data_IF_188759695108
#
_entry.id   IF_188759695108
#
_cell.length_a   1.000
_cell.length_b   1.000
_cell.length_c   1.000
_cell.angle_alpha   90.00
_cell.angle_beta   90.00
_cell.angle_gamma   90.00
#
_symmetry.space_group_name_H-M   'P 1'
#
loop_
_entity.id
_entity.type
_entity.pdbx_description
1 polymer ?
#
# COMPACT_ATOMS: atom_id res chain seq x y z
N UNK A 1 -35.64 30.84 59.52
CA UNK A 1 -35.11 29.61 59.55
C UNK A 1 -34.78 29.21 57.85
N UNK A 2 -33.51 29.69 57.52
CA UNK A 2 -32.97 29.61 56.36
C UNK A 2 -32.47 27.75 56.28
N UNK A 3 -33.01 27.07 55.09
CA UNK A 3 -32.65 25.39 54.75
C UNK A 3 -31.52 25.95 53.57
N UNK A 4 -30.52 25.51 54.02
CA UNK A 4 -29.36 25.09 53.20
C UNK A 4 -29.68 23.86 52.49
N UNK A 5 -29.75 23.65 51.01
CA UNK A 5 -29.38 22.20 50.37
C UNK A 5 -27.89 22.28 50.53
N UNK A 6 -27.72 21.55 50.45
CA UNK A 6 -26.09 20.63 50.51
C UNK A 6 -26.57 19.95 48.94
N UNK A 7 -25.89 20.36 47.56
CA UNK A 7 -25.83 19.35 46.41
C UNK A 7 -24.42 18.55 46.94
N UNK A 8 -24.33 17.65 47.02
CA UNK A 8 -23.52 16.51 46.97
C UNK A 8 -23.30 15.79 45.46
N UNK A 9 -22.00 16.62 44.69
CA UNK A 9 -21.65 16.26 43.12
C UNK A 9 -20.77 14.78 43.95
N UNK A 10 -21.84 13.99 42.61
CA UNK A 10 -21.01 12.66 42.60
C UNK A 10 -19.72 12.81 41.76
N UNK A 11 -18.39 12.83 41.86
CA UNK A 11 -17.56 12.93 40.76
C UNK A 11 -17.11 11.40 40.53
N UNK A 12 -17.73 10.91 39.36
CA UNK A 12 -17.59 9.24 38.61
C UNK A 12 -16.36 9.43 37.82
N UNK A 13 -15.25 8.87 38.47
CA UNK A 13 -14.08 9.02 37.89
C UNK A 13 -14.14 7.74 37.03
N UNK A 14 -14.36 7.92 35.89
CA UNK A 14 -14.08 6.43 34.93
C UNK A 14 -12.48 6.34 34.60
N UNK A 15 -11.94 5.32 35.02
CA UNK A 15 -10.52 4.64 35.08
C UNK A 15 -10.76 4.47 33.86
N UNK A 16 -10.20 4.72 32.44
CA UNK A 16 -10.47 4.30 31.45
C UNK A 16 -8.99 3.16 31.78
N UNK A 17 -9.25 2.04 31.95
CA UNK A 17 -8.19 0.82 32.24
C UNK A 17 -7.56 0.61 30.63
N UNK A 18 -7.13 1.63 30.01
CA UNK A 18 -5.74 1.21 29.00
C UNK A 18 -5.22 -0.44 28.91
N UNK A 19 -6.13 -0.99 29.04
CA UNK A 19 -5.03 -2.87 28.74
C UNK A 19 -3.91 -2.73 27.97
N UNK A 20 -2.46 -2.48 28.62
CA UNK A 20 -1.68 -2.73 27.95
C UNK A 20 -1.63 -4.01 27.12
N UNK A 21 -2.02 -4.13 26.02
CA UNK A 21 -2.08 -5.52 25.22
C UNK A 21 -0.65 -6.08 24.83
N UNK A 22 -0.18 -7.28 25.52
CA UNK A 22 0.51 -7.52 25.48
C UNK A 22 1.80 -7.46 24.06
N UNK A 23 2.18 -7.32 23.61
CA UNK A 23 3.00 -6.99 22.56
C UNK A 23 3.62 -8.27 22.66
N UNK A 24 3.32 -9.54 21.24
CA UNK A 24 4.31 -10.38 20.81
C UNK A 24 6.05 -10.03 20.48
N UNK A 25 6.96 -10.87 20.79
CA UNK A 25 7.95 -11.31 19.79
C UNK A 25 7.65 -11.61 18.20
N UNK A 26 8.21 -11.31 17.69
CA UNK A 26 8.18 -12.07 16.04
C UNK A 26 9.76 -12.29 15.73
N UNK A 27 9.57 -13.63 14.87
CA UNK A 27 10.39 -13.92 13.88
C UNK A 27 10.59 -13.47 12.72
N UNK A 28 11.03 -12.98 11.70
CA UNK A 28 11.32 -13.56 10.36
C UNK A 28 11.96 -14.08 9.58
N UNK A 29 11.96 -14.64 8.44
CA UNK A 29 12.32 -15.66 7.61
C UNK A 29 12.24 -15.11 6.47
N UNK A 30 12.58 -15.64 5.63
CA UNK A 30 13.20 -15.47 3.85
C UNK A 30 12.22 -16.38 3.52
N UNK A 31 11.53 -16.06 2.67
CA UNK A 31 10.79 -17.31 2.06
C UNK A 31 11.09 -16.82 0.15
N UNK A 32 10.67 -18.27 -0.36
CA UNK A 32 11.46 -18.19 -1.81
C UNK A 32 9.81 -18.88 -2.28
N UNK A 33 9.44 -17.80 -3.41
CA UNK A 33 8.57 -18.69 -4.03
C UNK A 33 8.89 -18.90 -5.79
N UNK A 34 8.52 -19.71 -5.70
CA UNK A 34 8.84 -20.40 -7.39
C UNK A 34 7.73 -20.04 -7.84
N UNK A 35 8.03 -19.71 -9.23
CA UNK A 35 6.93 -19.41 -10.69
C UNK A 35 7.33 -19.86 -11.70
N UNK A 36 7.02 -21.12 -12.40
CA UNK A 36 7.81 -21.60 -13.19
C UNK A 36 9.61 -21.59 -13.61
N UNK A 37 10.28 -21.02 -14.01
CA UNK A 37 12.23 -20.79 -13.59
C UNK A 37 11.89 -19.53 -12.70
N UNK A 38 11.37 -18.75 -12.67
CA UNK A 38 11.63 -17.32 -11.56
C UNK A 38 11.17 -17.66 -10.26
N UNK A 39 11.91 -16.96 -9.36
CA UNK A 39 12.00 -16.93 -8.37
C UNK A 39 11.61 -15.86 -7.75
N UNK A 40 10.55 -15.68 -6.88
CA UNK A 40 10.32 -14.50 -5.98
C UNK A 40 10.51 -14.51 -4.47
N UNK A 41 10.79 -13.20 -4.16
CA UNK A 41 12.15 -13.43 -2.55
C UNK A 41 10.60 -12.83 -1.72
N UNK A 42 10.97 -13.11 -0.81
CA UNK A 42 10.00 -12.39 0.50
C UNK A 42 10.51 -13.04 1.59
N UNK A 43 9.60 -11.59 2.67
CA UNK A 43 10.27 -11.92 4.29
C UNK A 43 8.87 -12.01 4.61
N UNK A 44 8.60 -13.50 5.63
CA UNK A 44 7.87 -13.81 6.16
C UNK A 44 8.05 -13.38 7.62
N UNK A 45 7.22 -12.55 8.28
CA UNK A 45 7.02 -12.05 9.56
C UNK A 45 5.91 -12.75 10.88
N UNK A 46 6.28 -13.38 11.74
CA UNK A 46 4.99 -14.08 12.33
C UNK A 46 5.70 -13.94 13.61
N UNK A 47 4.44 -13.54 14.70
CA UNK A 47 4.43 -13.47 16.08
C UNK A 47 4.63 -14.83 16.92
N UNK A 48 5.65 -14.66 17.47
CA UNK A 48 6.66 -15.84 18.22
C UNK A 48 5.26 -16.27 19.28
N UNK A 49 5.30 -18.18 19.49
CA UNK A 49 4.17 -17.95 20.88
C UNK A 49 3.13 -18.28 20.65
N UNK A 50 2.60 -17.96 18.71
CA UNK A 50 1.33 -17.82 18.57
C UNK A 50 1.03 -19.33 17.33
N UNK A 51 0.25 -20.18 17.64
CA UNK A 51 0.07 -21.50 16.89
C UNK A 51 -0.41 -21.22 15.51
N UNK A 52 -1.57 -20.27 15.91
CA UNK A 52 -2.46 -20.43 14.44
C UNK A 52 -2.77 -18.79 14.79
N UNK A 53 -3.12 -17.93 13.76
CA UNK A 53 -2.94 -16.13 13.56
C UNK A 53 -3.62 -16.38 12.11
N UNK A 54 -3.67 -14.83 12.22
CA UNK A 54 -4.76 -14.21 10.44
C UNK A 54 -3.12 -13.64 10.10
N UNK A 55 -3.14 -13.63 8.96
CA UNK A 55 -1.83 -13.50 8.24
C UNK A 55 -2.21 -12.15 7.17
N UNK A 56 -1.54 -11.05 6.65
CA UNK A 56 -1.31 -10.10 5.32
C UNK A 56 -0.38 -10.42 4.62
N UNK A 57 -0.87 -10.48 3.24
CA UNK A 57 0.27 -10.39 2.21
C UNK A 57 -0.11 -8.75 1.70
N UNK A 58 1.64 -8.13 2.10
CA UNK A 58 1.39 -6.60 1.87
C UNK A 58 2.04 -6.51 0.62
N UNK A 59 1.82 -5.47 -0.35
CA UNK A 59 2.10 -5.15 -1.52
C UNK A 59 2.85 -3.82 -1.76
N UNK A 60 3.69 -3.66 -2.19
CA UNK A 60 4.64 -2.38 -2.21
C UNK A 60 3.89 -1.48 -3.50
N UNK A 61 4.10 -0.11 -3.15
CA UNK A 61 4.11 0.41 -4.56
C UNK A 61 5.15 0.57 -5.89
N UNK A 62 4.50 1.49 -6.38
CA UNK A 62 5.02 1.85 -7.95
C UNK A 62 6.47 1.80 -7.89
N UNK A 63 6.99 1.80 -9.11
CA UNK A 63 8.74 2.03 -8.76
C UNK A 63 9.45 0.78 -8.81
N UNK A 64 11.03 0.62 -8.54
CA UNK A 64 12.08 0.19 -7.95
C UNK A 64 11.40 -0.17 -6.31
N UNK A 65 10.66 -0.17 -6.07
CA UNK A 65 10.72 -0.69 -4.55
C UNK A 65 10.14 -1.89 -3.36
N UNK A 66 11.31 -2.49 -3.19
CA UNK A 66 11.45 -3.15 -2.25
C UNK A 66 10.67 -3.75 -1.33
N UNK A 67 10.51 -4.83 -0.46
CA UNK A 67 9.39 -5.30 0.58
C UNK A 67 9.69 -4.59 1.23
N UNK A 68 11.17 -3.71 1.92
CA UNK A 68 10.67 -2.53 3.30
C UNK A 68 10.20 -1.54 2.40
N UNK A 69 10.03 -1.38 1.39
CA UNK A 69 9.41 0.20 0.63
C UNK A 69 10.13 1.20 0.96
N UNK A 70 11.72 0.63 0.16
CA UNK A 70 12.65 1.59 -0.06
C UNK A 70 13.09 1.08 -1.38
N UNK A 71 13.82 2.13 -2.31
CA UNK A 71 14.12 2.05 -3.55
C UNK A 71 15.41 3.19 -3.16
N UNK A 72 16.44 3.22 -4.43
CA UNK A 72 17.79 2.90 -4.73
C UNK A 72 17.58 4.82 -4.37
N UNK A 73 16.88 5.47 -4.50
CA UNK A 73 16.97 7.26 -4.15
C UNK A 73 15.57 7.66 -2.80
N UNK A 74 15.16 6.32 -1.94
CA UNK A 74 14.28 6.66 -1.12
C UNK A 74 14.78 5.42 0.25
N UNK A 75 15.19 6.05 1.52
CA UNK A 75 15.47 4.91 2.57
C UNK A 75 14.07 5.27 3.58
N UNK A 76 13.23 4.87 3.91
CA UNK A 76 11.83 4.99 4.65
C UNK A 76 11.83 3.72 5.44
N UNK A 77 11.75 2.16 5.45
CA UNK A 77 11.15 1.29 5.60
C UNK A 77 9.64 1.13 6.08
N UNK A 78 9.11 1.52 5.32
CA UNK A 78 7.65 1.99 5.97
C UNK A 78 6.70 0.20 5.94
N UNK A 79 7.14 -0.20 4.83
CA UNK A 79 6.31 -1.49 4.79
C UNK A 79 7.11 -2.56 5.92
N UNK A 80 8.58 -2.78 6.20
CA UNK A 80 8.89 -3.41 7.02
C UNK A 80 8.16 -3.14 8.58
N UNK A 81 8.45 -1.79 8.88
CA UNK A 81 7.47 -1.35 10.02
C UNK A 81 6.19 -1.43 10.46
N UNK A 82 5.18 -1.59 9.32
CA UNK A 82 4.12 -2.16 9.05
C UNK A 82 3.88 -3.69 9.22
N UNK A 83 4.57 -4.51 8.59
CA UNK A 83 4.89 -5.93 9.28
C UNK A 83 5.48 -6.12 10.57
N UNK A 84 6.84 -5.48 11.21
CA UNK A 84 6.77 -5.42 12.48
C UNK A 84 5.83 -5.22 13.39
N UNK A 85 5.02 -3.93 13.22
CA UNK A 85 3.75 -3.35 13.99
C UNK A 85 2.56 -4.53 13.93
N UNK A 86 2.03 -5.19 13.05
CA UNK A 86 1.42 -6.10 12.44
C UNK A 86 1.42 -6.96 13.56
N UNK A 87 3.21 -8.18 13.40
CA UNK A 87 3.29 -9.49 14.25
C UNK A 87 3.76 -8.78 16.13
N UNK A 88 3.75 -7.51 16.19
CA UNK A 88 3.27 -7.13 17.59
C UNK A 88 2.18 -7.42 18.44
N UNK A 89 1.37 -7.24 17.55
CA UNK A 89 -0.10 -7.09 17.66
C UNK A 89 -0.63 -8.78 17.35
N UNK A 90 0.01 -9.70 16.72
CA UNK A 90 -0.32 -11.00 16.63
C UNK A 90 -1.01 -11.66 15.42
N UNK A 91 -0.24 -10.41 14.65
CA UNK A 91 -0.83 -10.70 12.89
C UNK A 91 0.76 -11.55 12.38
N UNK A 92 0.35 -12.30 11.80
CA UNK A 92 1.49 -12.84 10.24
C UNK A 92 1.71 -11.81 9.33
N UNK A 93 2.55 -11.58 8.73
CA UNK A 93 2.73 -11.01 7.16
C UNK A 93 3.67 -11.44 6.44
N UNK A 94 3.36 -11.26 5.34
CA UNK A 94 4.08 -11.55 4.06
C UNK A 94 4.70 -10.32 3.21
N UNK A 95 6.08 -9.63 3.34
CA UNK A 95 6.11 -8.67 2.17
C UNK A 95 7.37 -9.37 1.01
N UNK A 96 7.06 -9.05 -0.05
CA UNK A 96 8.38 -9.69 -1.09
C UNK A 96 8.71 -8.40 -2.34
N UNK A 97 9.61 -8.98 -2.75
CA UNK A 97 9.96 -7.43 -3.66
C UNK A 97 9.17 -8.52 -5.45
N UNK A 98 8.87 -7.12 -6.01
CA UNK A 98 8.13 -7.63 -6.85
C UNK A 98 9.41 -8.02 -8.46
N UNK A 99 8.76 -8.70 -9.26
CA UNK A 99 9.78 -9.40 -10.11
C UNK A 99 10.32 -8.04 -10.58
N UNK A 100 11.80 -8.22 -10.89
CA UNK A 100 12.89 -7.45 -11.24
C UNK A 100 13.19 -6.38 -10.18
N UNK A 101 13.01 -6.40 -9.45
CA UNK A 101 13.37 -6.34 -7.98
C UNK A 101 13.82 -6.64 -6.76
N UNK A 102 14.92 -5.77 -6.07
CA UNK A 102 15.55 -6.22 -4.35
C UNK A 102 16.12 -7.84 -5.03
N UNK A 103 15.71 -8.26 -4.37
CA UNK A 103 16.33 -9.81 -4.67
C UNK A 103 15.25 -10.62 -5.45
N UNK A 104 14.14 -10.65 -6.17
CA UNK A 104 13.53 -10.76 -7.50
C UNK A 104 13.97 -10.17 -8.69
N UNK A 105 15.30 -9.45 -8.68
CA UNK A 105 16.09 -8.74 -9.83
C UNK A 105 16.32 -9.73 -10.98
N UNK A 106 16.84 -11.25 -10.53
CA UNK A 106 17.16 -12.18 -11.25
C UNK A 106 15.86 -13.06 -12.11
N UNK A 107 14.32 -12.47 -11.90
CA UNK A 107 13.41 -12.94 -12.47
C UNK A 107 13.85 -12.90 -13.95
N UNK A 108 13.57 -14.29 -15.13
CA UNK A 108 13.76 -14.41 -16.40
C UNK A 108 13.05 -13.76 -17.20
N UNK A 109 12.00 -12.49 -16.64
CA UNK A 109 11.47 -11.47 -17.81
C UNK A 109 11.90 -10.11 -17.75
N UNK A 110 12.37 -9.77 -19.18
CA UNK A 110 13.10 -8.58 -19.02
C UNK A 110 12.33 -7.58 -19.10
N UNK A 111 12.29 -6.00 -18.57
CA UNK A 111 11.37 -5.17 -18.81
C UNK A 111 10.80 -4.58 -19.71
N UNK A 112 11.21 -4.77 -21.08
CA UNK A 112 10.38 -4.58 -22.18
C UNK A 112 9.28 -5.65 -22.33
N UNK A 113 9.78 -6.73 -21.57
CA UNK A 113 7.88 -8.11 -21.55
C UNK A 113 7.51 -7.43 -20.45
N UNK A 114 7.81 -7.04 -19.74
CA UNK A 114 6.77 -6.59 -18.24
C UNK A 114 5.30 -5.97 -18.54
N UNK A 115 4.47 -7.06 -18.25
CA UNK A 115 3.17 -6.25 -18.03
C UNK A 115 2.36 -5.94 -16.99
N UNK A 116 1.20 -5.35 -16.59
CA UNK A 116 0.95 -5.16 -15.06
C UNK A 116 0.62 -6.06 -14.62
N UNK A 117 -0.10 -7.35 -15.43
CA UNK A 117 -0.79 -8.54 -15.09
C UNK A 117 0.06 -9.64 -14.41
N UNK A 118 1.35 -9.17 -14.71
CA UNK A 118 2.42 -10.53 -14.06
C UNK A 118 2.49 -10.13 -12.41
N UNK A 119 2.71 -8.79 -12.06
CA UNK A 119 2.38 -8.68 -11.04
C UNK A 119 1.04 -8.98 -10.17
N UNK A 120 -0.08 -8.47 -10.73
CA UNK A 120 -1.46 -9.70 -10.18
C UNK A 120 -1.50 -10.89 -10.40
N UNK A 121 -0.36 -11.58 -11.30
CA UNK A 121 -0.53 -13.02 -11.37
C UNK A 121 0.72 -13.77 -9.80
N UNK A 122 1.55 -13.15 -9.52
CA UNK A 122 2.47 -12.93 -8.56
C UNK A 122 1.97 -12.94 -7.17
N UNK A 123 1.24 -11.63 -7.15
CA UNK A 123 0.53 -11.91 -5.73
C UNK A 123 -1.27 -12.98 -5.91
N UNK A 124 -2.00 -13.48 -6.68
CA UNK A 124 -2.38 -14.80 -6.78
C UNK A 124 -1.60 -15.49 -6.02
N UNK A 125 -0.19 -15.92 -6.56
CA UNK A 125 0.61 -17.10 -6.84
C UNK A 125 0.97 -16.66 -5.01
N UNK A 126 1.37 -15.54 -4.50
CA UNK A 126 1.37 -15.44 -3.20
C UNK A 126 -0.10 -15.70 -1.90
N UNK A 127 -0.61 -15.45 -2.47
CA UNK A 127 -2.13 -15.93 -1.97
C UNK A 127 -2.07 -17.38 -1.56
N UNK A 128 -1.82 -17.78 -2.91
CA UNK A 128 -1.93 -19.41 -2.64
C UNK A 128 -1.07 -19.91 -2.13
N UNK A 129 0.24 -19.53 -1.70
CA UNK A 129 1.25 -19.81 -0.87
C UNK A 129 0.86 -19.38 0.70
N UNK A 130 0.36 -18.65 1.27
CA UNK A 130 0.21 -17.96 1.97
C UNK A 130 -1.20 -18.98 2.71
N UNK A 131 -1.98 -19.97 1.83
CA UNK A 131 -3.30 -20.47 1.99
C UNK A 131 -2.98 -22.11 2.24
N UNK A 132 -2.04 -22.22 1.83
CA UNK A 132 -2.02 -23.44 2.21
C UNK A 132 -0.54 -23.81 3.15
N UNK A 133 -0.56 -22.87 4.01
CA UNK A 133 0.51 -22.58 5.53
C UNK A 133 -0.80 -22.96 6.54
N UNK A 134 -0.71 -23.81 7.18
CA UNK A 134 -1.86 -24.19 8.40
C UNK A 134 -2.49 -23.46 9.54
N UNK A 135 -0.68 -22.60 9.51
CA UNK A 135 -0.90 -21.51 10.36
C UNK A 135 -1.64 -20.58 10.61
N UNK A 136 -2.19 -20.01 9.32
CA UNK A 136 -2.75 -19.06 8.87
C UNK A 136 -4.30 -19.28 8.81
N UNK A 137 -5.30 -18.52 9.57
CA UNK A 137 -6.55 -18.59 9.40
C UNK A 137 -7.27 -17.81 8.53
N UNK A 138 -6.96 -16.64 8.14
CA UNK A 138 -7.51 -15.97 7.53
C UNK A 138 -6.36 -14.71 6.83
N UNK A 139 -6.47 -14.38 5.47
CA UNK A 139 -5.50 -13.57 5.06
C UNK A 139 -6.12 -12.54 4.29
N UNK A 140 -5.65 -11.43 4.88
CA UNK A 140 -5.41 -10.01 4.17
C UNK A 140 -4.85 -9.46 3.67
N UNK A 141 -5.05 -8.91 2.76
CA UNK A 141 -4.56 -8.71 1.48
C UNK A 141 -4.36 -6.90 1.75
N UNK A 142 -3.07 -6.43 1.21
CA UNK A 142 -2.63 -5.02 1.74
C UNK A 142 -1.96 -4.27 0.93
N UNK A 143 -2.76 -3.43 0.35
CA UNK A 143 -2.05 -3.31 -1.34
C UNK A 143 -1.68 -1.17 -0.67
N UNK A 144 -0.46 -0.66 -1.04
CA UNK A 144 -0.30 0.30 -0.76
C UNK A 144 -0.08 1.15 -1.73
N UNK A 145 0.05 2.21 -2.60
CA UNK A 145 -0.29 3.10 -3.65
C UNK A 145 -0.67 2.27 -5.19
N UNK A 146 0.46 1.93 -5.99
CA UNK A 146 0.03 1.28 -6.98
C UNK A 146 -0.07 -0.48 -6.41
N UNK A 147 -0.26 -0.79 -5.36
CA UNK A 147 0.03 -2.21 -4.85
C UNK A 147 -1.54 -2.32 -4.52
N UNK A 148 -2.31 -1.10 -4.16
CA UNK A 148 -3.73 -1.27 -3.74
C UNK A 148 -4.21 -1.51 -5.49
N UNK A 149 -4.08 -0.81 -6.16
CA UNK A 149 -4.40 -1.59 -7.41
C UNK A 149 -4.29 -2.90 -7.77
N UNK A 150 -3.19 -3.60 -7.82
CA UNK A 150 -2.57 -4.66 -8.27
C UNK A 150 -3.28 -5.88 -6.93
N UNK A 151 -3.89 -5.32 -5.48
CA UNK A 151 -4.60 -5.92 -4.73
C UNK A 151 -5.87 -6.13 -5.03
N UNK A 152 -6.50 -5.24 -5.56
CA UNK A 152 -7.89 -5.63 -5.90
C UNK A 152 -8.29 -6.25 -6.83
N UNK A 153 -7.17 -6.52 -7.92
CA UNK A 153 -7.70 -7.60 -8.96
C UNK A 153 -6.83 -8.80 -8.65
N UNK A 154 -6.19 -8.42 -7.84
CA UNK A 154 -6.06 -9.93 -7.56
C UNK A 154 -6.13 -10.77 -6.15
N UNK A 155 -6.99 -9.89 -5.17
CA UNK A 155 -7.20 -10.22 -3.45
C UNK A 155 -8.62 -11.35 -3.56
N UNK A 156 -9.24 -11.26 -4.52
CA UNK A 156 -10.64 -11.98 -4.76
C UNK A 156 -10.52 -12.98 -4.15
N UNK A 157 -9.60 -14.38 -3.77
CA UNK A 157 -9.50 -15.26 -2.77
C UNK A 157 -9.31 -14.53 -1.51
N UNK A 158 -8.90 -13.68 -0.99
CA UNK A 158 -8.48 -13.05 -0.02
C UNK A 158 -9.78 -12.97 1.33
N UNK A 159 -9.99 -13.19 2.43
CA UNK A 159 -10.55 -12.70 2.99
C UNK A 159 -11.38 -11.30 3.64
N UNK A 160 -10.57 -10.43 3.43
CA UNK A 160 -10.15 -9.18 3.79
C UNK A 160 -9.23 -8.19 2.53
N UNK A 161 -9.74 -6.87 2.31
CA UNK A 161 -8.73 -6.25 1.74
C UNK A 161 -8.42 -4.68 2.58
N UNK A 162 -7.39 -4.29 2.42
CA UNK A 162 -6.57 -2.75 2.72
C UNK A 162 -6.47 -1.97 1.78
N UNK A 163 -6.60 -0.95 1.17
CA UNK A 163 -5.93 -0.14 0.72
C UNK A 163 -5.49 0.88 1.27
N UNK A 164 -3.98 1.74 1.05
CA UNK A 164 -3.30 2.40 1.93
C UNK A 164 -2.73 3.16 0.45
N UNK A 165 -3.21 4.60 0.50
CA UNK A 165 -2.48 5.47 0.14
C UNK A 165 -2.81 5.06 -1.82
N UNK A 166 -3.94 4.76 -1.38
CA UNK A 166 -4.57 4.14 -3.06
C UNK A 166 -5.41 4.82 -3.83
N UNK A 167 -4.55 4.85 -5.68
CA UNK A 167 -5.24 6.14 -6.32
C UNK A 167 -6.88 5.65 -6.49
N UNK A 168 -7.44 7.07 -6.71
CA UNK A 168 -8.87 6.52 -6.96
C UNK A 168 -9.53 6.58 -8.78
N UNK A 169 -8.10 6.80 -9.41
CA UNK A 169 -8.03 6.96 -11.04
C UNK A 169 -7.01 6.63 -11.48
N UNK A 170 -7.71 5.93 -12.78
CA UNK A 170 -6.44 5.33 -13.59
C UNK A 170 -5.04 5.93 -13.60
N UNK A 171 -4.20 5.30 -13.58
CA UNK A 171 -2.58 5.48 -13.63
C UNK A 171 -2.57 6.72 -14.54
N UNK A 172 -3.10 6.74 -15.82
CA UNK A 172 -2.59 7.47 -16.66
C UNK A 172 -3.32 8.45 -16.30
N UNK A 173 -4.30 8.97 -15.89
CA UNK A 173 -4.98 10.51 -15.31
C UNK A 173 -4.40 10.97 -13.83
N UNK A 174 -3.80 9.65 -13.01
CA UNK A 174 -3.09 10.14 -12.32
C UNK A 174 -1.44 10.84 -12.25
N UNK A 175 -0.91 10.12 -13.45
CA UNK A 175 0.58 10.30 -13.86
C UNK A 175 0.06 11.78 -14.62
N UNK A 176 -1.09 12.50 -15.04
CA UNK A 176 -1.47 13.54 -15.71
C UNK A 176 -1.14 14.49 -14.44
N UNK A 177 -2.10 14.28 -13.94
CA UNK A 177 -2.57 15.17 -12.07
C UNK A 177 -1.27 15.49 -12.07
N UNK A 178 -0.48 14.72 -11.20
CA UNK A 178 1.24 14.50 -10.48
C UNK A 178 1.80 15.86 -11.03
N UNK A 179 1.58 15.19 -12.68
CA UNK A 179 2.78 16.44 -13.22
C UNK A 179 2.15 17.82 -12.88
N UNK A 180 0.65 17.71 -13.41
CA UNK A 180 0.55 19.24 -13.67
C UNK A 180 0.42 20.07 -12.63
N UNK A 181 -0.09 19.32 -11.39
CA UNK A 181 0.74 19.39 -9.75
C UNK A 181 2.24 20.93 -9.88
N UNK A 182 2.95 20.46 -10.94
CA UNK A 182 4.28 20.95 -10.32
C UNK A 182 4.38 22.76 -11.42
N UNK A 183 3.10 22.61 -12.12
CA UNK A 183 2.70 24.26 -12.86
C UNK A 183 3.89 24.46 -13.97
N UNK A 184 3.73 23.39 -14.64
CA UNK A 184 5.06 23.12 -15.18
C UNK A 184 4.75 22.89 -17.22
N UNK A 185 4.11 24.15 -17.55
CA UNK A 185 3.44 24.15 -18.84
C UNK A 185 4.12 23.03 -20.04
N UNK A 186 5.88 23.53 -20.20
CA UNK A 186 6.29 22.65 -21.00
C UNK A 186 6.35 21.11 -20.68
N UNK A 187 6.73 21.01 -19.20
CA UNK A 187 6.73 19.12 -19.20
C UNK A 187 5.08 18.47 -19.11
N UNK A 188 3.66 19.23 -19.12
CA UNK A 188 2.69 19.16 -19.11
C UNK A 188 2.39 19.09 -20.90
N UNK A 189 3.06 19.51 -21.81
CA UNK A 189 3.56 19.83 -23.14
C UNK A 189 4.33 18.63 -24.07
N UNK A 190 5.17 18.10 -23.43
CA UNK A 190 6.30 16.97 -23.35
C UNK A 190 5.89 15.33 -23.14
N UNK A 191 4.72 15.58 -21.79
CA UNK A 191 4.59 14.11 -21.67
C UNK A 191 3.07 13.72 -21.58
N UNK A 192 2.04 14.37 -21.77
CA UNK A 192 0.52 14.22 -22.06
C UNK A 192 0.55 13.69 -23.30
N UNK A 193 0.75 14.05 -24.24
CA UNK A 193 0.75 13.42 -25.84
C UNK A 193 0.91 11.74 -25.79
N UNK A 194 2.62 11.63 -25.29
CA UNK A 194 3.12 10.78 -24.59
C UNK A 194 1.87 9.62 -23.87
N UNK A 195 1.91 9.87 -22.72
CA UNK A 195 0.43 9.15 -21.94
C UNK A 195 -0.70 8.88 -22.33
N UNK A 196 -1.30 9.84 -24.15
CA UNK A 196 -2.55 9.57 -24.51
C UNK A 196 -2.09 8.80 -25.71
N UNK A 197 -0.61 8.73 -26.18
CA UNK A 197 0.00 7.43 -26.88
C UNK A 197 -0.50 5.81 -26.66
N UNK A 198 0.40 5.76 -25.17
CA UNK A 198 0.11 4.84 -24.14
C UNK A 198 -1.26 4.16 -24.11
N UNK A 199 -1.85 5.43 -23.17
CA UNK A 199 -3.32 5.16 -23.02
C UNK A 199 -4.16 4.27 -23.85
N UNK A 200 -4.01 4.51 -25.58
CA UNK A 200 -4.33 4.14 -26.90
C UNK A 200 -4.03 2.73 -27.40
N UNK A 201 -2.77 2.10 -26.51
CA UNK A 201 -1.99 1.31 -26.88
C UNK A 201 -1.15 1.19 -27.83
N UNK A 202 -0.22 2.71 -28.28
CA UNK A 202 0.81 2.74 -28.67
C UNK A 202 1.90 3.40 -28.56
N UNK A 203 2.62 2.38 -29.05
CA UNK A 203 4.40 3.38 -28.62
C UNK A 203 4.94 4.01 -28.90
N UNK A 204 5.74 4.92 -28.25
CA UNK A 204 6.61 6.12 -29.02
C UNK A 204 7.93 5.80 -28.68
N UNK A 205 8.44 5.59 -30.46
CA UNK A 205 9.65 5.34 -29.77
C UNK A 205 10.39 6.56 -29.58
N UNK A 206 10.70 7.58 -30.00
CA UNK A 206 11.22 8.32 -29.86
C UNK A 206 10.79 9.44 -28.50
N UNK A 207 11.60 9.55 -27.40
CA UNK A 207 11.63 10.02 -26.08
C UNK A 207 12.30 10.97 -25.63
N UNK A 208 12.24 12.26 -25.36
CA UNK A 208 13.11 12.97 -24.50
C UNK A 208 14.31 12.16 -23.66
N UNK A 209 15.10 12.11 -23.62
CA UNK A 209 16.13 11.66 -22.53
C UNK A 209 15.87 12.41 -20.81
N UNK A 210 15.12 13.48 -20.52
CA UNK A 210 14.46 13.63 -19.76
C UNK A 210 13.23 13.22 -18.99
N UNK A 211 12.92 12.77 -19.90
CA UNK A 211 11.20 11.81 -19.67
C UNK A 211 11.73 10.13 -19.56
N UNK A 212 12.79 9.77 -19.69
CA UNK A 212 13.55 8.64 -19.98
C UNK A 212 13.48 7.83 -18.41
N UNK A 213 12.94 8.62 -17.73
CA UNK A 213 12.61 7.34 -15.81
C UNK A 213 11.13 7.18 -15.90
N UNK A 214 10.53 7.97 -16.69
CA UNK A 214 8.75 7.44 -16.84
C UNK A 214 8.26 7.13 -17.95
N UNK A 215 8.71 7.25 -19.42
CA UNK A 215 8.75 6.87 -20.27
C UNK A 215 9.80 5.62 -21.24
N UNK A 216 10.71 5.51 -20.90
CA UNK A 216 11.51 4.83 -21.91
C UNK A 216 10.78 3.85 -22.78
N UNK A 217 11.17 3.51 -23.66
CA UNK A 217 10.74 2.30 -24.68
C UNK A 217 10.52 0.90 -23.44
N UNK A 218 11.47 0.63 -23.03
CA UNK A 218 11.80 -0.42 -22.65
C UNK A 218 10.62 -0.63 -21.29
N UNK A 219 10.04 0.45 -20.63
CA UNK A 219 9.09 0.97 -19.64
C UNK A 219 7.58 0.72 -20.11
N UNK A 220 7.20 1.02 -21.70
CA UNK A 220 5.71 1.10 -21.92
C UNK A 220 5.20 0.22 -21.70
N UNK A 221 5.70 -1.19 -22.55
CA UNK A 221 4.37 -1.89 -22.23
C UNK A 221 3.94 -2.59 -21.03
N UNK A 222 4.69 -2.26 -20.21
CA UNK A 222 4.09 -1.42 -18.88
C UNK A 222 3.18 -0.85 -18.73
N UNK A 223 3.55 0.42 -18.65
CA UNK A 223 2.57 1.48 -18.63
C UNK A 223 1.62 1.09 -19.55
N UNK A 224 1.34 0.82 -20.92
CA UNK A 224 -0.18 0.56 -21.59
C UNK A 224 -0.80 -0.65 -20.83
N UNK A 225 -0.34 -1.67 -20.58
CA UNK A 225 -0.98 -2.54 -19.38
C UNK A 225 -1.91 -2.10 -18.51
N UNK A 226 -0.98 -1.42 -17.63
CA UNK A 226 -1.43 -0.41 -16.08
C UNK A 226 -2.20 0.34 -16.35
N UNK A 227 -2.69 0.89 -17.51
CA UNK A 227 -3.75 2.27 -17.93
C UNK A 227 -4.87 1.49 -18.21
N UNK A 228 -4.74 0.55 -18.51
CA UNK A 228 -6.33 -0.26 -18.72
C UNK A 228 -7.19 -0.12 -17.59
N UNK A 229 -6.61 -0.23 -16.39
CA UNK A 229 -7.48 -0.59 -14.93
C UNK A 229 -8.17 0.96 -14.39
N UNK A 230 -9.13 0.35 -14.28
CA UNK A 230 -10.11 1.91 -13.63
C UNK A 230 -10.18 1.39 -12.08
N UNK A 231 -9.14 1.96 -10.95
CA UNK A 231 -8.95 1.51 -9.70
C UNK A 231 -10.73 1.52 -9.38
N UNK A 232 -11.44 2.36 -9.40
CA UNK A 232 -12.62 2.13 -8.96
C UNK A 232 -13.54 1.49 -9.64
N UNK A 233 -13.71 0.95 -10.84
CA UNK A 233 -13.77 -0.70 -11.09
C UNK A 233 -13.35 -1.58 -10.64
N UNK A 234 -11.88 -1.74 -10.21
CA UNK A 234 -11.36 -2.76 -9.44
C UNK A 234 -12.12 -2.93 -8.59
N UNK A 235 -12.03 -2.40 -7.42
CA UNK A 235 -12.53 -2.12 -5.70
C UNK A 235 -14.02 -1.93 -6.04
N UNK A 236 -14.86 -2.10 -6.89
CA UNK A 236 -16.60 -2.20 -7.05
C UNK A 236 -16.59 -3.98 -7.05
N UNK A 237 -15.60 -4.78 -7.41
CA UNK A 237 -15.51 -6.48 -7.90
C UNK A 237 -15.28 -6.98 -6.73
N UNK A 238 -15.00 -6.40 -5.42
CA UNK A 238 -14.60 -7.06 -4.36
C UNK A 238 -15.69 -7.24 -3.21
N UNK A 239 -15.74 -8.62 -3.26
CA UNK A 239 -17.36 -8.81 -2.25
C UNK A 239 -16.88 -8.87 -0.75
N UNK A 240 -15.79 -8.98 -0.92
CA UNK A 240 -14.96 -8.92 0.93
C UNK A 240 -14.88 -7.51 1.48
N UNK A 241 -14.98 -7.66 2.95
CA UNK A 241 -14.46 -6.57 4.16
C UNK A 241 -14.01 -5.55 2.95
N UNK A 242 -13.77 -4.46 2.76
CA UNK A 242 -12.88 -3.42 2.39
C UNK A 242 -12.28 -2.38 3.16
N UNK A 243 -10.54 -1.81 3.71
CA UNK A 243 -10.80 -0.55 4.48
C UNK A 243 -10.15 0.81 3.50
N UNK A 244 -10.46 1.33 3.33
CA UNK A 244 -9.67 2.46 2.77
C UNK A 244 -8.78 3.46 3.44
N UNK A 245 -7.65 3.64 3.43
CA UNK A 245 -6.43 4.26 4.45
C UNK A 245 -6.24 5.58 3.82
N UNK A 246 -6.23 6.68 4.02
CA UNK A 246 -5.23 7.81 3.18
C UNK A 246 -4.97 8.78 4.12
N UNK A 247 -3.87 9.54 4.18
CA UNK A 247 -3.75 10.63 4.88
C UNK A 247 -3.95 11.83 4.00
N UNK A 248 -4.04 12.82 4.49
CA UNK A 248 -4.23 14.22 4.66
C UNK A 248 -3.27 14.93 4.13
N UNK A 249 -1.80 14.76 4.36
CA UNK A 249 -0.58 15.03 4.17
C UNK A 249 0.50 14.12 3.27
N UNK A 250 -0.70 13.67 2.04
CA UNK A 250 -0.30 12.96 1.21
C UNK A 250 0.17 14.01 0.04
N UNK A 251 1.08 14.14 -1.02
CA UNK A 251 1.57 14.69 -1.70
C UNK A 251 1.66 14.17 -3.29
N UNK A 252 0.96 12.67 -3.00
CA UNK A 252 1.20 12.14 -4.30
C UNK A 252 -0.31 11.30 -4.94
N UNK A 253 -1.31 11.06 -3.51
CA UNK A 253 -2.33 10.70 -3.81
C UNK A 253 -3.71 11.33 -3.04
N UNK A 254 -4.42 11.81 -3.68
CA UNK A 254 -5.73 12.78 -2.69
C UNK A 254 -6.40 12.37 -2.12
N UNK A 255 -6.97 12.97 -0.96
CA UNK A 255 -8.08 12.12 0.12
C UNK A 255 -9.32 11.95 -1.02
N UNK A 256 -9.77 12.91 -2.03
CA UNK A 256 -10.69 12.53 -3.12
C UNK A 256 -10.62 11.07 -3.99
N UNK A 257 -9.67 10.77 -3.67
CA UNK A 257 -9.26 9.49 -4.64
C UNK A 257 -9.41 8.21 -3.04
N UNK A 258 -9.30 8.23 -2.16
CA UNK A 258 -9.92 7.80 -1.08
C UNK A 258 -11.51 7.13 -0.78
N UNK A 259 -11.59 8.76 -0.90
CA UNK A 259 -13.08 8.76 -0.77
C UNK A 259 -13.93 8.41 -2.51
N UNK A 260 -13.26 8.42 -3.28
CA UNK A 260 -14.08 7.84 -4.47
C UNK A 260 -14.34 6.34 -4.81
N UNK A 261 -12.89 5.57 -4.09
CA UNK A 261 -12.49 4.20 -4.01
C UNK A 261 -13.15 3.70 -3.17
N UNK A 262 -14.03 4.04 -1.53
CA UNK A 262 -14.71 4.16 -0.37
C UNK A 262 -16.57 4.17 -1.41
N UNK A 263 -16.09 5.21 -2.03
CA UNK A 263 -17.41 5.22 -2.83
C UNK A 263 -18.23 4.07 -3.96
N UNK A 264 -16.96 3.46 -4.78
CA UNK A 264 -17.36 2.72 -5.69
C UNK A 264 -17.27 1.56 -4.86
N UNK A 265 -17.63 1.22 -3.38
CA UNK A 265 -17.60 -0.26 -3.16
C UNK A 265 -18.17 -0.26 -1.57
N UNK A 266 -19.38 -0.78 -1.51
CA UNK A 266 -20.75 -0.90 -0.41
C UNK A 266 -20.32 -1.20 0.77
N UNK A 267 -19.06 -1.89 0.54
CA UNK A 267 -18.62 -3.28 1.70
C UNK A 267 -17.16 -2.41 2.39
N UNK A 268 -16.83 -1.04 2.04
CA UNK A 268 -16.09 0.00 2.09
C UNK A 268 -16.27 0.73 3.64
N UNK A 269 -14.55 0.67 3.88
CA UNK A 269 -15.08 1.27 5.32
C UNK A 269 -14.01 2.83 4.58
N UNK A 270 -14.26 3.60 5.44
CA UNK A 270 -12.76 4.92 5.04
C UNK A 270 -12.22 5.47 6.30
N UNK A 271 -10.81 5.76 6.60
CA UNK A 271 -10.63 6.32 7.32
C UNK A 271 -9.30 7.35 7.12
N UNK A 272 -9.76 8.59 6.92
CA UNK A 272 -8.73 9.84 6.56
C UNK A 272 -7.64 9.99 8.07
N UNK A 273 -6.36 10.15 8.19
CA UNK A 273 -5.31 9.95 9.23
C UNK A 273 -4.54 11.11 9.11
N UNK A 274 -5.23 12.10 9.66
CA UNK A 274 -4.67 13.09 10.04
C UNK A 274 -2.87 13.55 10.06
N UNK A 275 -2.19 14.56 9.18
CA UNK A 275 -0.78 14.47 9.00
C UNK A 275 -0.12 13.32 8.43
N UNK A 276 -0.79 12.12 7.89
CA UNK A 276 -0.26 10.99 7.01
C UNK A 276 0.08 11.36 6.11
N UNK A 277 1.47 11.39 5.58
CA UNK A 277 2.02 11.09 4.42
C UNK A 277 1.93 9.91 3.52
N UNK A 278 2.25 10.01 2.22
CA UNK A 278 2.32 8.85 1.25
C UNK A 278 3.42 7.72 1.32
N UNK A 279 4.07 7.75 2.55
CA UNK A 279 5.13 6.55 2.93
C UNK A 279 3.94 6.27 4.73
N UNK A 280 2.86 6.43 4.77
CA UNK A 280 2.39 6.04 6.12
C UNK A 280 3.20 7.10 7.75
N UNK A 281 3.94 7.94 7.08
CA UNK A 281 4.52 8.69 8.66
C UNK A 281 3.75 9.95 8.86
N UNK A 282 3.55 10.15 10.03
CA UNK A 282 3.30 11.38 10.57
C UNK A 282 3.89 12.41 10.45
N UNK A 283 3.57 13.43 9.78
CA UNK A 283 4.39 14.86 9.47
C UNK A 283 3.58 15.95 9.59
N UNK A 284 4.35 16.45 11.05
CA UNK A 284 3.83 17.85 11.38
C UNK A 284 5.26 18.65 11.21
N UNK A 285 4.98 19.29 9.86
CA UNK A 285 5.58 20.25 8.98
C UNK A 285 5.22 20.25 7.94
N UNK A 286 6.28 21.47 7.02
CA UNK A 286 5.71 21.85 5.77
C UNK A 286 5.82 20.98 5.11
N UNK A 287 5.81 21.54 3.43
CA UNK A 287 6.08 20.08 2.40
C UNK A 287 7.80 20.05 2.50
N UNK A 288 8.49 20.56 2.94
CA UNK A 288 10.00 20.16 2.74
C UNK A 288 10.35 18.76 4.14
N UNK A 289 9.72 19.11 4.94
CA UNK A 289 9.68 18.34 5.81
C UNK A 289 9.13 16.94 5.37
N UNK A 290 8.02 16.47 4.95
CA UNK A 290 7.03 15.72 4.55
C UNK A 290 8.29 15.13 3.27
N UNK A 291 8.66 15.97 2.19
CA UNK A 291 9.83 15.38 1.68
C UNK A 291 10.79 14.54 2.29
N UNK A 292 11.67 15.53 2.74
CA UNK A 292 12.90 14.51 3.60
C UNK A 292 12.54 13.39 4.43
N UNK A 293 10.96 13.34 5.43
CA UNK A 293 11.01 12.01 5.91
C UNK A 293 11.05 10.90 4.75
N UNK A 294 10.71 10.70 3.61
CA UNK A 294 11.27 9.29 2.88
C UNK A 294 12.33 9.32 2.77
N UNK A 295 13.59 10.15 3.86
CA UNK A 295 14.73 9.41 3.51
C UNK A 295 15.01 9.15 4.71
N UNK A 296 13.69 9.05 6.03
CA UNK A 296 14.27 8.93 7.34
C UNK A 296 13.45 7.45 7.47
N UNK A 297 14.46 6.50 7.93
CA UNK A 297 14.51 5.09 7.99
C UNK A 297 13.99 4.85 9.66
N UNK A 298 14.21 5.60 10.37
CA UNK A 298 14.08 5.63 11.69
C UNK A 298 12.70 6.39 11.81
N UNK A 299 11.92 7.31 11.40
CA UNK A 299 10.97 7.84 11.67
C UNK A 299 9.89 6.60 11.50
N UNK A 300 8.86 6.63 12.71
CA UNK A 300 7.92 5.63 12.53
C UNK A 300 6.97 6.12 12.22
N UNK A 301 6.29 4.76 11.60
CA UNK A 301 4.60 4.88 10.53
C UNK A 301 3.48 5.35 11.64
N UNK A 302 2.52 5.62 11.27
CA UNK A 302 1.36 6.28 11.86
C UNK A 302 1.20 5.07 12.68
N UNK A 303 0.75 5.34 14.49
CA UNK A 303 -0.17 4.60 14.89
C UNK A 303 -1.38 4.07 15.05
N UNK A 304 -2.23 5.62 14.93
CA UNK A 304 -3.45 5.45 14.20
C UNK A 304 -4.05 4.09 12.99
N UNK A 305 -2.75 4.60 12.27
CA UNK A 305 -2.86 3.59 10.88
C UNK A 305 -3.10 2.23 11.24
N UNK A 306 -1.86 1.68 12.08
CA UNK A 306 -1.63 0.07 12.79
C UNK A 306 -2.54 0.42 13.34
N UNK A 307 -3.28 0.70 14.15
CA UNK A 307 -4.75 0.59 15.43
C UNK A 307 -6.05 -0.20 14.55
N UNK A 308 -6.03 1.14 13.10
CA UNK A 308 -7.19 0.57 11.97
C UNK A 308 -6.87 -0.58 11.41
N UNK A 309 -5.59 -0.53 11.24
CA UNK A 309 -5.47 -1.75 10.22
C UNK A 309 -5.72 -3.27 11.27
N UNK A 310 -4.79 -3.30 12.44
CA UNK A 310 -5.62 -4.27 12.91
C UNK A 310 -6.33 -3.99 14.01
N UNK A 311 -7.39 -3.64 14.33
CA UNK A 311 -8.79 -3.84 14.37
C UNK A 311 -9.57 -4.10 13.39
N UNK A 312 -9.50 -3.62 12.38
CA UNK A 312 -10.17 -4.29 10.58
C UNK A 312 -9.84 -5.74 10.66
N UNK A 313 -8.39 -6.16 10.30
CA UNK A 313 -7.74 -7.91 10.63
C UNK A 313 -8.96 -8.60 11.72
N UNK A 314 -9.08 -7.76 12.78
CA UNK A 314 -9.18 -8.78 14.19
C UNK A 314 -10.69 -9.04 14.06
N UNK A 315 -11.31 -8.06 13.25
CA UNK A 315 -13.17 -8.23 13.51
C UNK A 315 -13.20 -9.50 12.37
#
# INVERSE_FOLDING_TARGET
MKNIFLFFSVLFLTIANAQNAKQHTFKETNVTLKINIDHLYGTLTVPDEVKKCQVALIIAGSGPTDRNGNNPMMKNNSLKMLAEALAKNGIASLRFDKRGIGESKASAITESSLVFENYTEDVKSWINFLKLDKRFTQLTVIGHSEGSLIGMIAGAKANKFVSIAGAGESADKLIKSQIASKSNKQLEDMTFPIIDSLKSGNKVNKVDPLLNSLFRPSIQPYLISWFKYDPKTEIKKLTVPVLVLQGNNDLQVSVKDAESLAQANKNSQLAIIDKMNHIMKIIDGDKQANMDSYNNETLPISEVLIEKIVSFIKK
#
